data_IF_967387195736
#
_entry.id   IF_967387195736
#
_cell.length_a   1.000
_cell.length_b   1.000
_cell.length_c   1.000
_cell.angle_alpha   90.00
_cell.angle_beta   90.00
_cell.angle_gamma   90.00
#
_symmetry.space_group_name_H-M   'P 1'
#
loop_
_entity.id
_entity.type
_entity.pdbx_description
1 polymer ?
#
# COMPACT_ATOMS: atom_id res chain seq x y z
N UNK A 1 -20.81 -12.13 1.57
CA UNK A 1 -19.48 -11.63 2.11
C UNK A 1 -19.50 -10.20 2.09
N UNK A 2 -18.61 -9.68 3.39
CA UNK A 2 -19.09 -8.14 3.22
C UNK A 2 -18.08 -7.54 2.20
N UNK A 3 -18.61 -7.31 1.21
CA UNK A 3 -18.27 -5.88 -0.63
C UNK A 3 -18.13 -4.62 0.04
N UNK A 4 -18.46 -4.07 1.21
CA UNK A 4 -18.22 -2.89 1.93
C UNK A 4 -16.87 -2.87 2.82
N UNK A 5 -15.95 -4.27 2.93
CA UNK A 5 -15.30 -3.91 3.98
C UNK A 5 -13.78 -3.20 3.14
N UNK A 6 -13.26 -2.41 3.98
CA UNK A 6 -12.19 -1.71 3.49
C UNK A 6 -10.98 -1.71 4.41
N UNK A 7 -9.82 -1.73 3.84
CA UNK A 7 -8.71 -2.01 4.98
C UNK A 7 -8.06 -0.77 4.44
N UNK A 8 -7.23 0.17 5.06
CA UNK A 8 -6.61 1.71 5.13
C UNK A 8 -4.75 1.04 5.69
N UNK A 9 -3.51 2.01 4.97
CA UNK A 9 -2.60 2.13 5.16
C UNK A 9 -2.44 0.52 6.15
N UNK A 10 -2.83 -0.91 5.34
CA UNK A 10 -2.42 -1.93 5.89
C UNK A 10 -0.94 -2.28 5.63
N UNK A 11 -0.40 -2.87 6.62
CA UNK A 11 1.30 -3.42 6.14
C UNK A 11 1.29 -4.58 5.49
N UNK A 12 1.68 -5.20 4.60
CA UNK A 12 2.01 -6.30 4.53
C UNK A 12 3.69 -7.02 3.90
N UNK A 13 3.60 -7.65 4.88
CA UNK A 13 5.27 -7.88 4.90
C UNK A 13 5.45 -8.51 3.64
N UNK A 14 6.49 -8.23 2.86
CA UNK A 14 7.19 -9.41 1.90
C UNK A 14 8.51 -10.12 1.95
N UNK A 15 8.55 -11.17 2.50
CA UNK A 15 9.26 -12.18 3.23
C UNK A 15 10.44 -12.15 2.18
N UNK A 16 10.14 -12.53 1.02
CA UNK A 16 11.55 -12.20 -0.21
C UNK A 16 12.01 -10.32 0.06
N UNK A 17 11.68 -9.56 0.12
CA UNK A 17 12.27 -8.21 -0.18
C UNK A 17 12.91 -8.14 0.92
N UNK A 18 11.82 -8.89 2.43
CA UNK A 18 12.08 -8.21 3.54
C UNK A 18 11.76 -6.54 4.22
N UNK A 19 11.02 -6.43 3.65
CA UNK A 19 10.23 -5.01 3.25
C UNK A 19 9.05 -4.93 3.51
N UNK A 20 8.32 -4.10 4.40
CA UNK A 20 7.06 -4.17 4.66
C UNK A 20 6.40 -3.17 3.44
N UNK A 21 5.12 -3.26 3.16
CA UNK A 21 4.32 -2.19 1.96
C UNK A 21 3.08 -1.88 2.33
N UNK A 22 3.07 -0.74 2.42
CA UNK A 22 1.23 -0.36 2.65
C UNK A 22 0.37 -0.61 1.24
N UNK A 23 -0.51 -1.36 1.86
CA UNK A 23 -1.68 -1.15 0.91
C UNK A 23 -3.18 -1.00 1.23
N UNK A 24 -3.94 -0.81 0.50
CA UNK A 24 -5.24 -0.24 0.62
C UNK A 24 -5.95 -1.51 -0.27
N UNK A 25 -7.07 -1.90 0.65
CA UNK A 25 -8.41 -3.09 -0.23
C UNK A 25 -9.21 -2.49 -0.24
N UNK A 26 -9.88 -1.83 -1.46
CA UNK A 26 -11.38 -1.57 -1.39
C UNK A 26 -12.14 -1.99 -2.22
N UNK A 27 -13.11 -2.86 -2.02
CA UNK A 27 -14.56 -3.75 -3.01
C UNK A 27 -13.36 -4.56 -3.09
N UNK A 28 -12.51 -5.34 -2.35
CA UNK A 28 -11.49 -6.74 -3.22
C UNK A 28 -10.25 -6.56 -4.26
N UNK A 29 -10.60 -5.02 -4.59
CA UNK A 29 -9.23 -3.94 -5.09
C UNK A 29 -8.13 -4.10 -4.02
N UNK A 30 -6.35 -4.62 -4.93
CA UNK A 30 -5.56 -3.97 -3.63
C UNK A 30 -4.59 -3.15 -4.28
N UNK A 31 -4.34 -1.89 -3.74
CA UNK A 31 -3.71 -0.63 -4.36
C UNK A 31 -2.21 -1.12 -3.35
N UNK A 32 -0.92 -0.85 -3.87
CA UNK A 32 -0.23 -0.69 -3.28
C UNK A 32 0.08 1.39 -3.40
N UNK A 33 0.56 1.27 -1.59
CA UNK A 33 0.61 2.77 -1.02
C UNK A 33 2.28 3.01 -1.53
N UNK A 34 2.24 3.39 -2.97
CA UNK A 34 3.54 3.86 -2.70
C UNK A 34 3.55 5.13 -2.52
N UNK A 35 4.69 5.52 -1.42
CA UNK A 35 4.81 7.23 -0.91
C UNK A 35 4.86 7.94 -2.29
N UNK A 36 4.69 8.64 -2.98
CA UNK A 36 5.02 9.92 -4.24
C UNK A 36 6.33 9.58 -3.75
N UNK A 37 7.24 9.72 -4.93
CA UNK A 37 8.95 9.93 -4.82
C UNK A 37 8.90 11.47 -4.46
N UNK A 38 9.41 11.94 -3.55
CA UNK A 38 9.74 13.32 -3.52
C UNK A 38 10.33 13.50 -4.53
N UNK A 39 9.85 14.56 -5.47
CA UNK A 39 11.21 14.88 -5.99
C UNK A 39 11.87 15.80 -5.67
N UNK A 40 13.03 15.68 -4.87
CA UNK A 40 13.84 16.03 -4.46
C UNK A 40 14.54 17.37 -5.76
N UNK A 41 13.72 18.35 -5.83
CA UNK A 41 13.81 19.27 -6.71
C UNK A 41 15.58 20.08 -6.26
N UNK A 42 16.73 18.96 -6.72
CA UNK A 42 18.12 19.25 -6.81
C UNK A 42 18.25 20.70 -7.39
N UNK A 43 18.37 21.96 -7.14
CA UNK A 43 19.04 22.96 -7.34
C UNK A 43 20.49 23.35 -7.07
#
# INVERSE_FOLDING_TARGET
>A
MREDTELKNFPLFCPKCRQEILIEITKFRITVITEPDAKTQSR
#
